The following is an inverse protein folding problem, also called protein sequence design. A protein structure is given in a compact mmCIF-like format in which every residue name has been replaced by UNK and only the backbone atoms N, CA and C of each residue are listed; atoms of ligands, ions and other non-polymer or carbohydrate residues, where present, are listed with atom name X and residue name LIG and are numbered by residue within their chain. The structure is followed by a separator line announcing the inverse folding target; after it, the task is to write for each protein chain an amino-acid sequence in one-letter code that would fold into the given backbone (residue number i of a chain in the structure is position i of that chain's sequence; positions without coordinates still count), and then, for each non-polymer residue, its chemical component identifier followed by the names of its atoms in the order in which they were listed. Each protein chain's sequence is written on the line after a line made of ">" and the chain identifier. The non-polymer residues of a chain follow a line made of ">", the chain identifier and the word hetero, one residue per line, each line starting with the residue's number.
data_IF_109707273951
#
_entry.id   IF_109707273951
#
_cell.length_a   1.000
_cell.length_b   1.000
_cell.length_c   1.000
_cell.angle_alpha   90.00
_cell.angle_beta   90.00
_cell.angle_gamma   90.00
#
_symmetry.space_group_name_H-M   'P 1'
#
loop_
_entity.id
_entity.type
_entity.pdbx_description
1 polymer ?
#
# COMPACT_ATOMS: atom_id res chain seq x y z
N UNK A 1 16.87 19.02 -13.47
CA UNK A 1 17.14 17.36 -13.14
C UNK A 1 16.33 16.63 -14.20
N UNK A 2 16.46 15.43 -14.86
CA UNK A 2 15.57 14.80 -15.82
C UNK A 2 15.19 13.47 -14.79
N UNK A 3 13.77 13.56 -14.87
CA UNK A 3 13.15 12.54 -14.33
C UNK A 3 12.50 11.90 -15.36
N UNK A 4 12.33 10.25 -14.96
CA UNK A 4 12.04 9.16 -15.72
C UNK A 4 10.86 8.66 -15.03
N UNK A 5 9.71 8.05 -16.02
CA UNK A 5 8.35 7.82 -15.08
C UNK A 5 8.51 6.99 -15.88
N UNK A 6 8.76 5.40 -16.31
CA UNK A 6 8.98 3.98 -16.90
C UNK A 6 7.25 3.69 -16.69
N UNK A 7 6.94 2.97 -17.76
CA UNK A 7 5.46 1.93 -17.09
C UNK A 7 5.98 0.76 -15.95
N UNK A 8 4.95 0.61 -15.41
CA UNK A 8 5.28 -0.68 -14.44
C UNK A 8 4.75 -1.94 -15.55
N UNK A 9 5.75 -2.89 -15.16
CA UNK A 9 5.43 -4.34 -15.97
C UNK A 9 5.33 -5.43 -14.87
N UNK A 10 4.72 -5.01 -13.72
CA UNK A 10 4.59 -6.00 -12.90
C UNK A 10 3.27 -6.53 -13.15
N UNK A 11 2.80 -7.84 -12.73
CA UNK A 11 1.55 -8.19 -12.91
C UNK A 11 0.33 -7.60 -12.38
N UNK A 12 -0.79 -7.54 -12.83
CA UNK A 12 -1.99 -6.31 -11.70
C UNK A 12 -0.84 -5.36 -11.88
N UNK A 13 -0.69 -4.42 -12.61
CA UNK A 13 0.18 -3.11 -12.00
C UNK A 13 0.23 -2.44 -13.15
N UNK A 14 -0.85 -1.21 -12.97
CA UNK A 14 -1.65 -0.94 -13.74
C UNK A 14 -1.24 0.91 -13.27
N UNK A 15 -0.86 1.17 -12.36
CA UNK A 15 -0.58 2.40 -11.17
C UNK A 15 0.71 3.38 -12.15
N UNK A 16 0.65 4.58 -11.98
CA UNK A 16 1.80 5.14 -12.41
C UNK A 16 2.34 6.07 -11.78
N UNK A 17 4.02 6.41 -11.57
CA UNK A 17 4.56 6.98 -10.09
C UNK A 17 4.20 8.60 -10.69
N UNK A 18 4.01 8.97 -11.92
CA UNK A 18 3.55 10.10 -11.71
C UNK A 18 2.38 10.75 -12.69
N UNK A 19 1.81 11.95 -12.34
CA UNK A 19 0.61 12.34 -13.10
C UNK A 19 1.01 13.09 -13.78
N UNK A 20 0.12 13.81 -14.84
CA UNK A 20 0.11 15.09 -15.71
C UNK A 20 0.42 16.02 -15.09
N UNK A 21 -0.16 16.13 -13.98
CA UNK A 21 -0.36 17.24 -13.36
C UNK A 21 1.13 17.22 -12.05
N UNK A 22 1.50 16.07 -12.01
CA UNK A 22 2.78 16.17 -11.38
C UNK A 22 3.95 16.86 -12.35
N UNK A 23 3.86 16.02 -13.52
CA UNK A 23 4.55 16.12 -15.14
C UNK A 23 4.63 18.51 -15.31
N UNK A 24 3.45 18.62 -14.95
CA UNK A 24 3.43 19.60 -14.89
C UNK A 24 4.16 20.89 -13.50
N UNK A 25 3.78 20.44 -12.79
CA UNK A 25 4.98 20.99 -11.65
C UNK A 25 6.38 20.89 -11.37
N UNK A 26 6.41 19.27 -12.36
CA UNK A 26 8.22 19.67 -12.55
C UNK A 26 8.53 20.35 -13.28
N UNK A 27 8.13 20.48 -14.74
CA UNK A 27 8.39 21.30 -15.71
C UNK A 27 8.23 23.16 -15.48
N UNK A 28 7.33 23.11 -14.69
CA UNK A 28 7.66 24.72 -14.57
C UNK A 28 8.71 24.59 -13.29
N UNK A 29 8.81 23.78 -12.32
CA UNK A 29 10.37 23.76 -11.39
C UNK A 29 11.65 23.60 -12.30
N UNK A 30 11.35 23.81 -13.79
CA UNK A 30 12.40 23.64 -14.67
C UNK A 30 12.96 22.63 -14.80
N UNK A 31 12.47 20.83 -14.48
CA UNK A 31 12.62 19.82 -15.10
C UNK A 31 12.08 19.46 -16.45
N UNK A 32 12.88 18.29 -17.07
CA UNK A 32 12.57 17.68 -17.96
C UNK A 32 12.23 16.31 -17.43
N UNK A 33 10.77 15.98 -17.61
CA UNK A 33 10.10 14.41 -17.83
C UNK A 33 10.24 13.83 -18.75
N UNK A 34 10.71 12.32 -18.65
CA UNK A 34 10.48 11.58 -19.63
C UNK A 34 9.26 10.52 -19.12
N UNK A 35 8.43 10.44 -20.07
CA UNK A 35 7.26 9.29 -19.48
C UNK A 35 7.04 8.41 -20.65
N UNK A 36 7.37 6.92 -19.93
CA UNK A 36 6.89 5.79 -21.48
C UNK A 36 6.15 5.66 -21.93
N UNK A 37 6.19 5.36 -23.22
CA UNK A 37 4.42 5.49 -23.81
C UNK A 37 3.67 4.66 -23.13
N UNK A 38 2.17 4.65 -23.21
CA UNK A 38 1.28 3.89 -22.45
C UNK A 38 1.98 3.64 -21.28
N UNK A 39 1.83 4.33 -20.42
CA UNK A 39 2.79 4.26 -18.72
C UNK A 39 1.35 4.35 -17.92
N UNK A 40 0.71 5.80 -18.33
CA UNK A 40 -0.31 6.16 -17.76
C UNK A 40 -1.56 5.71 -17.76
N UNK A 41 -1.86 5.25 -19.21
CA UNK A 41 -2.86 4.43 -20.02
C UNK A 41 -4.15 3.91 -19.20
N UNK A 42 -3.70 2.88 -18.40
CA UNK A 42 -4.63 1.88 -17.59
C UNK A 42 -5.01 2.64 -16.09
N UNK A 43 -4.49 3.74 -16.09
CA UNK A 43 -4.46 4.99 -15.04
C UNK A 43 -5.53 5.98 -15.21
N UNK A 44 -6.12 5.54 -16.69
CA UNK A 44 -6.65 6.76 -17.03
C UNK A 44 -5.86 8.12 -17.54
N UNK A 45 -4.60 8.41 -18.15
CA UNK A 45 -3.80 9.16 -18.51
C UNK A 45 -3.48 8.90 -19.95
N UNK A 46 -3.84 9.31 -20.88
CA UNK A 46 -3.21 9.29 -22.38
C UNK A 46 -2.01 9.82 -22.26
N UNK A 47 -0.87 9.31 -23.68
CA UNK A 47 0.33 10.02 -23.87
C UNK A 47 0.16 11.62 -24.12
N UNK A 48 -0.90 12.15 -24.80
CA UNK A 48 -1.18 13.08 -25.26
C UNK A 48 -1.27 13.77 -23.73
N UNK A 49 -1.95 13.64 -22.44
CA UNK A 49 -1.66 14.41 -21.25
C UNK A 49 -0.49 14.84 -21.21
N UNK A 50 0.17 13.60 -21.13
CA UNK A 50 1.55 13.95 -20.47
C UNK A 50 2.25 15.23 -21.46
N UNK A 51 1.96 14.71 -22.60
CA UNK A 51 2.59 16.06 -23.62
C UNK A 51 2.04 17.15 -23.32
N UNK A 52 0.86 17.57 -23.25
CA UNK A 52 0.36 18.61 -22.93
C UNK A 52 0.93 19.10 -21.89
N UNK A 53 1.31 17.98 -20.93
CA UNK A 53 1.89 18.60 -18.89
C UNK A 53 3.13 19.06 -19.81
N UNK A 54 4.01 19.07 -20.42
CA UNK A 54 5.40 19.22 -21.05
C UNK A 54 6.21 18.04 -20.97
N UNK A 55 5.47 16.53 -21.25
CA UNK A 55 6.72 15.51 -20.92
C UNK A 55 7.03 15.29 -22.16
N UNK A 56 8.18 14.62 -22.23
CA UNK A 56 8.27 13.77 -23.81
C UNK A 56 8.10 12.51 -24.05
N UNK A 57 7.37 11.58 -24.55
CA UNK A 57 6.99 10.34 -24.86
C UNK A 57 8.04 9.63 -25.07
N UNK A 58 8.57 8.40 -24.36
CA UNK A 58 9.68 7.64 -24.45
C UNK A 58 9.17 6.54 -25.07
N UNK A 59 9.69 5.50 -25.86
CA UNK A 59 8.85 3.94 -26.43
C UNK A 59 9.46 3.38 -25.86
N UNK A 60 10.55 3.06 -24.91
CA UNK A 60 10.95 1.79 -24.58
C UNK A 60 11.29 1.95 -23.01
N UNK A 61 10.91 1.29 -21.95
CA UNK A 61 11.62 1.18 -20.69
C UNK A 61 13.43 1.75 -20.69
N UNK A 62 14.18 1.17 -21.76
CA UNK A 62 15.67 1.62 -21.32
C UNK A 62 16.12 2.62 -21.62
N UNK A 63 14.83 3.36 -22.87
CA UNK A 63 15.16 4.89 -22.94
C UNK A 63 15.09 5.84 -22.11
N UNK A 64 13.90 5.11 -21.10
CA UNK A 64 13.78 6.10 -20.16
C UNK A 64 15.02 6.18 -19.18
N UNK A 65 15.22 4.58 -18.52
CA UNK A 65 16.40 4.72 -17.52
C UNK A 65 17.99 5.48 -18.04
N UNK A 66 18.07 5.22 -19.15
CA UNK A 66 19.47 5.82 -20.01
C UNK A 66 19.11 7.21 -19.49
N UNK A 67 18.01 7.65 -19.96
CA UNK A 67 18.11 9.13 -20.35
C UNK A 67 17.81 10.34 -18.80
N UNK A 68 17.25 9.47 -17.95
CA UNK A 68 17.10 9.72 -16.31
C UNK A 68 18.07 10.35 -15.28
N UNK A 69 18.08 11.27 -14.61
CA UNK A 69 18.38 11.43 -13.49
C UNK A 69 17.79 10.74 -12.12
N UNK A 70 16.44 11.10 -12.10
CA UNK A 70 15.65 10.27 -10.80
C UNK A 70 14.67 9.51 -11.64
N UNK A 71 14.36 7.99 -11.11
CA UNK A 71 13.52 7.31 -11.95
C UNK A 71 12.38 7.27 -10.65
N UNK A 72 10.81 7.75 -11.18
CA UNK A 72 10.20 7.52 -10.31
C UNK A 72 9.11 6.69 -10.46
N UNK A 73 8.74 5.77 -9.72
CA UNK A 73 7.65 4.28 -9.82
C UNK A 73 6.62 4.07 -8.81
N UNK A 74 6.26 3.41 -8.76
CA UNK A 74 5.28 2.95 -8.07
C UNK A 74 5.75 1.57 -7.15
N UNK A 75 5.85 0.56 -8.14
CA UNK A 75 6.73 -0.58 -7.42
C UNK A 75 8.03 -0.75 -7.59
N UNK A 76 8.71 -1.71 -6.78
CA UNK A 76 10.21 -2.12 -6.99
C UNK A 76 10.52 -2.68 -8.61
N UNK A 77 11.58 -1.95 -8.84
CA UNK A 77 12.23 -2.84 -10.06
C UNK A 77 12.31 -3.99 -9.78
N UNK A 78 11.82 -4.99 -10.97
CA UNK A 78 11.61 -6.50 -11.40
C UNK A 78 13.47 -6.68 -12.27
N UNK A 79 13.29 -8.35 -12.05
CA UNK A 79 14.61 -8.65 -12.64
C UNK A 79 15.17 -8.19 -13.98
N UNK A 80 14.44 -8.24 -14.91
CA UNK A 80 14.44 -7.30 -16.31
C UNK A 80 14.79 -5.80 -16.42
N UNK A 81 14.59 -4.98 -14.98
CA UNK A 81 14.81 -3.72 -14.83
C UNK A 81 16.34 -3.61 -14.05
N UNK A 82 16.86 -4.55 -13.83
CA UNK A 82 18.08 -3.97 -12.64
C UNK A 82 19.14 -3.84 -13.36
N UNK A 83 19.28 -4.49 -14.74
CA UNK A 83 20.51 -3.93 -15.51
C UNK A 83 20.38 -2.73 -15.86
N UNK A 84 19.18 -1.50 -15.91
CA UNK A 84 18.92 -0.57 -16.72
C UNK A 84 18.87 0.45 -15.22
N UNK A 85 18.97 0.05 -14.13
CA UNK A 85 19.35 1.29 -12.98
C UNK A 85 20.79 1.01 -12.97
N UNK A 86 21.55 2.71 -13.10
CA UNK A 86 22.79 3.13 -13.57
C UNK A 86 23.10 3.97 -11.88
N UNK A 87 24.72 3.73 -11.68
CA UNK A 87 25.43 4.25 -10.59
C UNK A 87 25.21 5.55 -10.71
N UNK A 88 24.62 6.06 -9.20
CA UNK A 88 24.18 7.37 -8.83
C UNK A 88 23.18 7.83 -9.25
N UNK A 89 22.08 7.38 -10.11
CA UNK A 89 20.64 7.28 -10.23
C UNK A 89 19.98 7.30 -9.17
N UNK A 90 19.37 8.06 -9.01
CA UNK A 90 18.38 8.37 -8.11
C UNK A 90 17.06 7.34 -8.27
N UNK A 91 16.35 6.59 -7.41
CA UNK A 91 15.02 5.79 -7.57
C UNK A 91 14.54 6.06 -6.84
N UNK A 92 13.11 6.05 -6.77
CA UNK A 92 12.21 7.14 -5.75
C UNK A 92 10.80 6.46 -6.19
N UNK A 93 10.41 4.77 -5.03
CA UNK A 93 9.63 4.32 -5.59
C UNK A 93 9.05 2.75 -3.95
N UNK A 94 8.29 2.01 -4.18
CA UNK A 94 8.09 1.53 -2.92
C UNK A 94 9.01 0.04 -3.27
N UNK A 95 10.08 -0.14 -2.55
CA UNK A 95 11.11 -1.16 -2.24
C UNK A 95 10.62 -2.23 -2.04
N UNK A 96 10.18 -2.69 -0.81
CA UNK A 96 10.10 -3.51 0.14
C UNK A 96 11.48 -5.04 -0.28
N UNK A 97 12.60 -3.96 0.45
CA UNK A 97 14.28 -5.03 0.84
C UNK A 97 14.09 -5.88 1.56
N UNK A 98 13.87 -5.75 2.63
CA UNK A 98 13.39 -6.50 3.65
C UNK A 98 12.50 -8.00 2.82
N UNK A 99 11.99 -7.98 1.96
CA UNK A 99 11.23 -9.25 0.99
C UNK A 99 12.14 -10.02 -0.07
N UNK A 100 13.19 -8.95 -0.65
CA UNK A 100 13.84 -9.89 -1.77
C UNK A 100 15.28 -9.77 -1.72
N UNK A 101 16.13 -10.57 -1.21
CA UNK A 101 17.50 -10.70 -1.51
C UNK A 101 17.89 -10.41 -2.62
N UNK A 102 17.43 -10.69 -3.70
CA UNK A 102 17.63 -10.94 -5.18
C UNK A 102 17.75 -9.39 -5.55
N UNK A 103 16.72 -8.37 -5.63
CA UNK A 103 16.62 -6.88 -5.57
C UNK A 103 17.42 -6.06 -5.06
N UNK A 104 17.26 -6.18 -3.51
CA UNK A 104 18.84 -5.64 -2.46
C UNK A 104 20.31 -5.86 -3.35
N UNK A 105 21.03 -6.66 -3.17
CA UNK A 105 21.38 -7.45 -4.11
C UNK A 105 22.39 -6.50 -4.98
N UNK A 106 21.30 -6.50 -6.34
CA UNK A 106 21.14 -6.27 -7.46
C UNK A 106 20.98 -4.22 -7.26
N UNK A 107 20.43 -3.95 -6.22
CA UNK A 107 20.34 -2.39 -5.99
C UNK A 107 22.03 -1.66 -5.23
N UNK A 108 22.15 -2.66 -4.61
CA UNK A 108 23.41 -2.54 -3.97
C UNK A 108 24.71 -2.59 -5.32
N UNK A 109 24.39 -3.85 -6.37
CA UNK A 109 25.54 -3.75 -7.38
C UNK A 109 25.58 -2.77 -8.03
N UNK A 110 24.34 -1.97 -8.60
CA UNK A 110 23.87 -0.96 -8.90
C UNK A 110 24.71 0.16 -9.52
N UNK A 111 24.83 0.63 -7.68
CA UNK A 111 25.66 1.90 -7.36
C UNK A 111 24.80 2.96 -7.28
N UNK A 112 23.18 2.68 -7.51
CA UNK A 112 22.32 3.75 -7.38
C UNK A 112 22.04 4.25 -5.68
N UNK A 113 21.23 5.49 -6.18
CA UNK A 113 20.50 6.08 -4.70
C UNK A 113 19.29 5.43 -4.76
N UNK A 114 18.50 4.50 -3.56
CA UNK A 114 17.42 4.10 -3.50
C UNK A 114 16.70 4.49 -2.12
N UNK A 115 15.78 5.90 -2.67
CA UNK A 115 14.75 5.73 -1.41
C UNK A 115 13.46 5.52 -1.62
N UNK A 116 13.38 4.85 -0.39
CA UNK A 116 12.09 3.72 -0.51
C UNK A 116 11.00 4.98 0.09
N UNK A 117 9.44 4.57 -0.60
CA UNK A 117 8.70 5.08 -0.18
C UNK A 117 8.26 4.65 0.70
N UNK A 118 8.38 3.58 1.79
CA UNK A 118 7.66 2.89 2.52
C UNK A 118 8.65 3.22 4.01
N UNK A 119 9.41 4.00 3.74
CA UNK A 119 10.69 4.45 5.08
C UNK A 119 10.46 5.41 5.30
N UNK A 120 10.52 6.49 4.42
CA UNK A 120 9.84 7.52 4.75
C UNK A 120 9.12 8.12 6.05
N UNK A 121 9.81 8.44 7.12
CA UNK A 121 8.88 8.43 7.94
C UNK A 121 9.02 9.87 8.95
N UNK A 122 7.52 10.58 9.09
CA UNK A 122 7.76 11.42 9.68
C UNK A 122 8.05 11.45 11.83
N UNK A 123 8.09 12.79 12.43
CA UNK A 123 8.61 12.85 13.44
C UNK A 123 7.66 11.97 14.78
N UNK A 124 6.68 11.73 14.43
CA UNK A 124 5.22 11.00 15.21
C UNK A 124 4.81 10.01 14.71
N UNK A 125 5.96 9.15 13.57
CA UNK A 125 6.08 8.03 13.27
C UNK A 125 5.29 7.11 11.95
N UNK A 126 4.50 8.02 12.11
CA UNK A 126 3.46 8.08 10.42
C UNK A 126 4.49 7.80 9.19
N UNK A 127 3.82 6.89 8.43
CA UNK A 127 4.48 6.48 7.19
C UNK A 127 3.55 7.36 6.29
N UNK A 128 3.91 8.72 5.53
CA UNK A 128 2.80 9.03 4.50
C UNK A 128 3.02 9.04 3.44
N UNK A 129 3.96 8.25 3.19
CA UNK A 129 3.88 7.42 1.72
C UNK A 129 3.09 6.15 1.66
N UNK A 130 3.04 5.49 2.65
CA UNK A 130 1.83 4.64 3.09
C UNK A 130 0.47 4.89 2.91
N UNK A 131 0.51 5.74 3.59
CA UNK A 131 -1.04 6.26 4.27
C UNK A 131 -1.71 6.20 3.04
N UNK A 132 -1.53 6.58 2.09
CA UNK A 132 -2.63 6.70 0.82
C UNK A 132 -3.06 5.12 0.31
N UNK A 133 -2.29 4.40 -0.21
CA UNK A 133 -2.51 3.09 -0.34
C UNK A 133 -3.33 2.53 0.89
N UNK A 134 -2.86 2.67 2.33
CA UNK A 134 -3.26 2.24 3.21
C UNK A 134 -5.17 2.57 3.21
N UNK A 135 -5.34 3.92 3.00
CA UNK A 135 -6.67 4.65 2.65
C UNK A 135 -7.08 3.70 1.43
N UNK A 136 -6.66 3.08 0.57
CA UNK A 136 -7.17 2.83 -0.58
C UNK A 136 -7.54 1.48 -0.37
N UNK A 137 -6.31 0.86 0.18
CA UNK A 137 -6.91 -0.58 0.65
C UNK A 137 -7.82 -0.83 1.40
N UNK A 138 -7.96 -0.37 2.90
CA UNK A 138 -9.34 -0.09 3.83
C UNK A 138 -10.43 0.12 2.96
N UNK A 139 -10.65 0.88 2.73
CA UNK A 139 -12.42 1.15 1.35
C UNK A 139 -12.58 0.01 0.20
N UNK A 140 -11.16 -0.48 0.07
CA UNK A 140 -11.30 -2.23 -0.97
C UNK A 140 -12.06 -2.53 -0.21
N UNK A 141 -11.23 -3.15 1.14
CA UNK A 141 -11.72 -4.45 1.82
C UNK A 141 -13.03 -4.25 2.38
N UNK A 142 -13.71 -2.74 2.67
CA UNK A 142 -15.10 -2.88 2.71
C UNK A 142 -15.85 -3.34 0.81
N UNK A 143 -15.44 -2.87 0.14
CA UNK A 143 -16.25 -2.78 -1.31
C UNK A 143 -16.06 -4.52 -1.63
N UNK A 144 -15.55 -5.08 -1.72
CA UNK A 144 -14.92 -6.19 -1.88
C UNK A 144 -15.81 -7.47 -1.09
N UNK A 145 -15.51 -6.91 0.82
CA UNK A 145 -16.08 -7.82 1.21
C UNK A 145 -17.62 -7.83 1.22
N UNK A 146 -17.88 -6.41 0.95
CA UNK A 146 -19.58 -6.59 0.69
C UNK A 146 -19.24 -7.42 -0.69
N UNK A 147 -19.34 -7.39 -2.04
CA UNK A 147 -19.32 -8.25 -3.01
C UNK A 147 -19.39 -9.36 -3.02
N UNK A 148 -18.73 -10.01 -1.70
CA UNK A 148 -18.58 -11.26 -1.99
C UNK A 148 -19.31 -11.76 -1.03
N UNK A 149 -19.94 -11.04 0.12
CA UNK A 149 -21.33 -11.33 0.78
C UNK A 149 -22.35 -11.74 0.33
N UNK A 150 -22.35 -11.67 -1.07
CA UNK A 150 -23.51 -12.07 -2.09
C UNK A 150 -23.13 -13.38 -2.08
N UNK A 151 -25.11 -14.05 -2.27
CA UNK A 151 -24.86 -15.19 -2.92
C UNK A 151 -24.24 -15.66 -3.54
N UNK A 152 -24.50 -15.05 -4.65
CA UNK A 152 -24.17 -15.77 -5.78
C UNK A 152 -22.38 -15.61 -6.24
N UNK A 153 -21.54 -14.85 -5.11
CA UNK A 153 -20.14 -14.70 -5.07
C UNK A 153 -19.33 -16.08 -3.91
N UNK A 154 -20.93 -16.84 -3.27
CA UNK A 154 -20.45 -17.45 -2.11
C UNK A 154 -20.37 -16.99 -0.76
N UNK A 155 -21.30 -16.04 -0.71
CA UNK A 155 -21.42 -15.41 0.74
C UNK A 155 -22.43 -16.12 1.03
N UNK A 156 -23.23 -15.53 2.45
CA UNK A 156 -24.12 -15.65 3.23
C UNK A 156 -25.58 -15.02 2.34
N UNK A 157 -25.27 -14.32 1.19
CA UNK A 157 -26.11 -13.41 0.77
C UNK A 157 -27.22 -12.08 1.98
N UNK A 158 -26.05 -11.47 2.47
CA UNK A 158 -26.57 -10.53 2.96
C UNK A 158 -26.28 -9.09 2.32
N UNK A 159 -27.02 -7.87 2.53
CA UNK A 159 -26.90 -6.79 2.01
C UNK A 159 -26.32 -5.74 3.33
N UNK A 160 -25.45 -4.90 3.08
CA UNK A 160 -24.65 -4.66 4.49
C UNK A 160 -25.36 -3.56 4.78
N UNK A 161 -26.16 -2.67 4.33
CA UNK A 161 -27.22 -1.84 4.91
C UNK A 161 -28.42 -2.10 5.38
N UNK A 162 -28.68 -3.54 5.24
CA UNK A 162 -30.48 -3.91 5.58
C UNK A 162 -31.23 -3.25 4.76
N UNK A 163 -32.62 -3.47 5.26
CA UNK A 163 -33.74 -2.86 4.43
C UNK A 163 -34.36 -2.59 5.70
N UNK A 164 -35.40 -1.65 5.39
CA UNK A 164 -36.57 -1.15 6.39
C UNK A 164 -37.22 -2.93 7.11
N UNK A 165 -37.09 -2.55 8.27
CA UNK A 165 -37.11 -4.06 8.70
C UNK A 165 -36.43 -5.28 8.82
N UNK A 166 -35.33 -4.62 8.23
CA UNK A 166 -34.15 -6.03 8.30
C UNK A 166 -32.91 -5.49 8.51
N UNK A 167 -32.47 -5.75 9.87
CA UNK A 167 -31.02 -5.81 9.97
C UNK A 167 -30.15 -5.71 9.47
N UNK A 168 -29.04 -4.86 9.10
CA UNK A 168 -27.19 -4.56 8.52
C UNK A 168 -26.87 -5.44 8.81
N UNK A 169 -25.92 -5.85 7.92
CA UNK A 169 -24.89 -6.68 8.07
C UNK A 169 -23.98 -6.35 9.33
N UNK A 170 -23.51 -7.09 10.14
CA UNK A 170 -22.47 -6.66 11.53
C UNK A 170 -20.73 -6.86 10.47
N UNK A 171 -20.25 -5.89 11.00
CA UNK A 171 -18.41 -5.86 10.10
C UNK A 171 -17.55 -5.74 11.28
N UNK A 172 -16.82 -6.42 11.38
CA UNK A 172 -16.06 -6.30 12.66
C UNK A 172 -14.53 -6.17 12.06
N UNK A 173 -13.87 -5.08 12.28
CA UNK A 173 -12.28 -4.54 11.92
C UNK A 173 -11.44 -4.49 13.24
N UNK A 174 -10.55 -5.68 13.04
CA UNK A 174 -9.23 -5.84 14.05
C UNK A 174 -8.10 -5.01 13.40
N UNK A 175 -7.97 -4.14 14.36
CA UNK A 175 -7.16 -2.80 14.12
C UNK A 175 -7.71 -1.18 13.78
N UNK A 176 -7.44 -0.85 14.29
CA UNK A 176 -7.63 0.87 14.41
C UNK A 176 -6.51 1.33 13.59
N UNK A 177 -5.99 1.25 12.76
CA UNK A 177 -4.61 1.94 11.93
C UNK A 177 -5.36 2.68 10.88
N UNK A 178 -4.75 3.02 9.76
CA UNK A 178 -5.09 3.42 9.08
C UNK A 178 -6.20 2.59 8.17
N UNK A 179 -5.75 1.58 7.87
CA UNK A 179 -6.14 0.65 6.73
C UNK A 179 -7.42 0.07 8.00
N UNK A 180 -7.44 -0.13 9.18
CA UNK A 180 -8.87 -0.41 9.93
C UNK A 180 -9.71 0.83 9.63
N UNK A 181 -9.65 2.24 9.96
CA UNK A 181 -10.21 3.44 10.41
C UNK A 181 -11.43 3.52 9.38
N UNK A 182 -10.02 3.20 7.91
CA UNK A 182 -10.92 3.42 5.90
C UNK A 182 -11.93 2.37 6.37
N UNK A 183 -11.61 1.10 6.77
CA UNK A 183 -12.82 0.30 6.12
C UNK A 183 -14.01 0.39 7.11
N UNK A 184 -13.78 0.69 8.51
CA UNK A 184 -14.70 0.91 9.42
C UNK A 184 -15.79 1.83 8.96
N UNK A 185 -15.04 3.14 8.56
CA UNK A 185 -16.00 4.30 8.03
C UNK A 185 -16.48 3.81 7.05
N UNK A 186 -15.80 3.54 5.64
CA UNK A 186 -16.54 2.85 4.41
C UNK A 186 -18.01 1.65 4.82
N UNK A 187 -17.68 0.50 5.67
CA UNK A 187 -18.93 -0.01 5.43
C UNK A 187 -19.68 0.68 6.52
N UNK A 188 -19.87 1.43 7.58
CA UNK A 188 -20.80 2.33 8.32
C UNK A 188 -21.58 3.56 7.35
N UNK A 189 -20.29 3.92 6.33
CA UNK A 189 -21.08 4.88 5.40
C UNK A 189 -21.88 4.04 4.75
N UNK A 190 -21.98 2.63 4.24
CA UNK A 190 -23.05 1.96 3.99
C UNK A 190 -24.27 1.42 4.60
N UNK A 191 -24.23 1.98 6.06
CA UNK A 191 -25.51 1.50 6.72
C UNK A 191 -24.60 0.36 7.68
N UNK A 192 -23.98 -0.21 7.88
CA UNK A 192 -23.36 -1.52 8.49
C UNK A 192 -23.49 -1.59 9.88
N UNK A 193 -23.87 -2.42 10.76
CA UNK A 193 -23.20 -2.37 12.45
C UNK A 193 -22.12 -2.47 12.29
N UNK A 194 -21.21 -1.75 12.70
CA UNK A 194 -19.72 -1.75 12.93
C UNK A 194 -19.10 -1.96 14.14
N UNK A 195 -17.71 -2.94 14.43
CA UNK A 195 -17.34 -2.81 15.69
C UNK A 195 -15.84 -2.82 14.90
N UNK A 196 -15.38 -1.62 15.72
CA UNK A 196 -13.51 -1.69 15.31
C UNK A 196 -13.18 -2.05 17.12
N UNK A 197 -12.05 -2.90 16.72
CA UNK A 197 -10.73 -3.27 17.73
C UNK A 197 -9.62 -2.67 17.56
N UNK A 198 -8.71 -2.15 18.84
CA UNK A 198 -7.53 -2.11 18.56
C UNK A 198 -7.05 -2.56 20.34
N UNK A 199 -6.06 -2.49 20.45
CA UNK A 199 -4.88 -2.46 21.68
C UNK A 199 -4.27 -1.11 22.18
N UNK A 200 -4.59 -0.36 22.11
CA UNK A 200 -4.45 1.54 22.33
C UNK A 200 -6.04 2.06 22.52
N UNK A 201 -5.98 2.00 24.08
CA UNK A 201 -7.15 2.81 24.14
C UNK A 201 -7.16 4.81 24.20
N UNK A 202 -5.66 4.73 23.81
CA UNK A 202 -5.66 6.24 23.39
C UNK A 202 -6.50 6.28 21.66
N UNK A 203 -5.91 5.32 20.92
CA UNK A 203 -6.31 4.92 19.90
C UNK A 203 -8.23 4.85 19.67
N UNK A 204 -8.82 4.01 20.66
CA UNK A 204 -9.78 3.65 20.74
C UNK A 204 -10.66 4.88 20.88
N UNK A 205 -10.37 5.77 21.79
CA UNK A 205 -10.88 7.15 22.34
C UNK A 205 -10.67 8.14 20.92
N UNK A 206 -9.62 8.33 20.53
CA UNK A 206 -9.85 9.31 18.99
C UNK A 206 -11.22 8.25 18.41
N UNK A 207 -11.04 7.67 18.04
CA UNK A 207 -11.82 6.47 16.94
C UNK A 207 -13.47 7.10 17.56
N UNK A 208 -13.53 6.84 18.56
CA UNK A 208 -15.01 7.06 19.41
C UNK A 208 -15.72 8.22 18.67
N UNK A 209 -14.65 9.33 19.01
CA UNK A 209 -14.81 11.02 18.70
C UNK A 209 -15.43 10.95 17.19
N UNK A 210 -14.27 10.66 16.74
CA UNK A 210 -13.85 10.87 15.07
C UNK A 210 -15.13 9.85 14.22
N UNK A 211 -15.38 8.36 14.38
CA UNK A 211 -16.23 7.72 13.26
C UNK A 211 -17.96 8.13 13.81
N UNK A 212 -18.58 7.56 12.61
CA UNK A 212 -20.09 7.66 12.66
C UNK A 212 -20.28 7.04 13.82
N UNK A 213 -21.74 7.21 14.50
CA UNK A 213 -22.47 6.85 15.49
C UNK A 213 -22.79 5.14 15.48
N UNK A 214 -22.77 4.81 14.23
CA UNK A 214 -22.93 3.09 13.74
C UNK A 214 -21.85 2.26 14.37
N UNK A 215 -20.63 3.03 14.46
CA UNK A 215 -19.40 2.42 14.93
C UNK A 215 -19.54 1.99 15.97
N UNK A 216 -18.84 1.08 16.93
CA UNK A 216 -18.33 0.74 18.16
C UNK A 216 -17.03 0.60 18.33
N UNK A 217 -16.37 0.77 19.04
CA UNK A 217 -14.72 1.08 19.82
C UNK A 217 -15.15 -0.55 20.86
N UNK A 218 -14.18 -1.70 20.59
CA UNK A 218 -13.65 -2.52 21.62
C UNK A 218 -12.03 -2.54 21.79
N UNK A 219 -11.96 -2.92 22.76
CA UNK A 219 -10.98 -3.29 23.36
C UNK A 219 -10.38 -4.80 22.69
N UNK A 220 -8.82 -4.95 22.30
CA UNK A 220 -8.69 -6.07 21.62
C UNK A 220 -8.39 -6.83 22.32
N UNK A 221 -8.97 -7.99 22.51
CA UNK A 221 -8.60 -9.07 23.22
C UNK A 221 -8.52 -10.33 22.72
N UNK A 222 -8.20 -11.54 23.00
CA UNK A 222 -8.67 -12.79 22.37
C UNK A 222 -10.31 -13.23 22.73
N UNK A 223 -10.65 -12.88 23.85
CA UNK A 223 -11.81 -12.98 24.34
C UNK A 223 -12.92 -12.30 24.01
N UNK A 224 -12.39 -10.55 23.40
CA UNK A 224 -13.63 -9.89 22.47
C UNK A 224 -13.67 -10.40 21.00
N UNK A 225 -12.69 -10.89 20.79
CA UNK A 225 -12.74 -11.34 19.13
C UNK A 225 -13.37 -12.45 19.37
N UNK A 226 -13.27 -13.67 19.78
CA UNK A 226 -14.53 -14.50 20.01
C UNK A 226 -15.74 -14.20 20.01
N UNK A 227 -15.91 -13.66 20.73
CA UNK A 227 -17.66 -12.85 20.76
C UNK A 227 -18.37 -12.25 19.68
N UNK A 228 -17.24 -11.63 19.23
CA UNK A 228 -17.65 -10.79 17.62
C UNK A 228 -17.59 -11.09 16.96
N UNK A 229 -16.38 -12.54 16.44
CA UNK A 229 -16.92 -13.40 15.31
C UNK A 229 -18.06 -14.12 15.31
N UNK A 230 -18.76 -14.61 16.48
CA UNK A 230 -19.81 -15.41 16.65
C UNK A 230 -21.54 -14.97 15.83
N UNK A 231 -21.15 -13.43 15.56
CA UNK A 231 -21.81 -12.87 15.07
C UNK A 231 -21.60 -11.91 13.88
N UNK A 232 -20.21 -11.97 13.33
CA UNK A 232 -19.73 -10.96 12.34
C UNK A 232 -20.18 -11.81 11.22
N UNK A 233 -20.85 -10.65 9.88
CA UNK A 233 -21.12 -11.02 8.65
C UNK A 233 -19.24 -11.01 7.94
N UNK A 234 -19.00 -9.76 7.79
CA UNK A 234 -17.53 -9.64 7.42
C UNK A 234 -16.81 -9.62 8.23
N UNK A 235 -15.29 -9.68 8.55
CA UNK A 235 -14.00 -9.21 9.29
C UNK A 235 -13.10 -8.69 8.52
N UNK A 236 -12.43 -8.06 8.98
CA UNK A 236 -11.53 -7.02 7.99
C UNK A 236 -10.05 -7.12 8.80
N UNK A 237 -9.25 -8.01 8.64
CA UNK A 237 -7.72 -8.26 9.13
C UNK A 237 -6.88 -7.02 8.76
N UNK A 238 -6.77 -5.91 9.77
CA UNK A 238 -5.87 -4.36 9.24
C UNK A 238 -5.12 -4.37 10.21
N UNK A 239 -4.19 -5.46 10.66
CA UNK A 239 -2.97 -5.10 11.87
C UNK A 239 -1.71 -5.36 11.16
N UNK A 240 -0.98 -3.98 11.32
CA UNK A 240 0.50 -3.90 10.42
C UNK A 240 1.14 -4.22 11.75
N UNK A 241 2.49 -4.28 11.95
CA UNK A 241 3.42 -4.10 13.06
C UNK A 241 4.63 -3.81 11.58
N UNK A 242 5.11 -2.75 11.87
CA UNK A 242 6.29 -2.31 10.97
C UNK A 242 7.76 -2.89 11.28
N UNK A 243 7.87 -3.37 10.30
CA UNK A 243 8.66 -4.05 10.61
C UNK A 243 9.17 -5.89 10.91
N UNK A 244 7.88 -6.38 11.13
CA UNK A 244 7.63 -7.89 11.70
C UNK A 244 5.84 -8.59 11.50
N UNK A 245 6.27 -9.83 11.58
CA UNK A 245 4.40 -10.57 10.53
C UNK A 245 3.81 -10.26 11.42
N UNK A 246 2.43 -10.03 10.58
CA UNK A 246 1.66 -9.58 11.44
C UNK A 246 1.14 -10.52 12.44
N UNK A 247 0.51 -10.59 13.82
CA UNK A 247 0.17 -11.35 14.64
C UNK A 247 -1.01 -12.32 13.95
N UNK A 248 -1.37 -13.14 15.15
CA UNK A 248 -2.22 -14.20 14.10
C UNK A 248 -3.70 -13.99 15.13
N UNK A 249 -4.21 -13.30 14.72
CA UNK A 249 -5.05 -12.56 15.41
C UNK A 249 -6.74 -13.52 15.74
N UNK A 250 -6.84 -14.21 14.60
CA UNK A 250 -7.68 -15.32 14.46
C UNK A 250 -7.36 -16.79 14.35
N UNK A 251 -6.97 -17.48 15.36
CA UNK A 251 -6.68 -18.56 14.88
C UNK A 251 -7.77 -19.97 14.28
N UNK A 252 -7.52 -20.97 13.71
CA UNK A 252 -8.30 -21.82 12.73
C UNK A 252 -9.52 -22.76 13.59
N UNK A 253 -9.47 -22.52 14.91
CA UNK A 253 -10.31 -22.84 15.97
C UNK A 253 -11.39 -21.93 15.79
N UNK A 254 -11.13 -20.22 15.76
CA UNK A 254 -12.35 -19.61 15.85
C UNK A 254 -13.15 -19.65 14.61
N UNK A 255 -12.81 -20.28 13.11
CA UNK A 255 -13.34 -20.27 12.58
C UNK A 255 -14.70 -20.87 12.60
N UNK A 256 -15.00 -21.77 13.60
CA UNK A 256 -15.90 -22.96 14.05
C UNK A 256 -17.35 -22.32 14.83
N UNK A 257 -16.93 -20.72 14.96
CA UNK A 257 -17.47 -19.69 15.68
C UNK A 257 -18.58 -19.00 14.80
N UNK A 258 -18.31 -19.44 13.88
CA UNK A 258 -18.52 -18.48 12.69
C UNK A 258 -19.15 -18.74 11.87
N UNK A 259 -20.65 -18.03 11.06
CA UNK A 259 -21.62 -18.78 9.99
C UNK A 259 -20.98 -19.20 9.09
N UNK A 260 -21.39 -20.22 8.33
CA UNK A 260 -20.81 -20.58 6.98
C UNK A 260 -21.51 -19.32 6.10
N UNK A 261 -20.08 -19.19 5.14
CA UNK A 261 -20.62 -18.11 4.24
C UNK A 261 -19.91 -16.53 4.80
N UNK A 262 -19.76 -16.73 5.64
CA UNK A 262 -19.08 -15.15 6.18
C UNK A 262 -17.64 -15.08 5.84
N UNK A 263 -17.52 -13.84 5.61
CA UNK A 263 -16.41 -13.11 4.46
C UNK A 263 -15.11 -12.88 5.87
N UNK A 264 -13.67 -13.23 5.45
CA UNK A 264 -12.93 -12.98 5.66
C UNK A 264 -12.13 -11.77 4.88
N UNK A 265 -11.57 -10.73 4.84
CA UNK A 265 -10.83 -9.51 4.41
C UNK A 265 -9.64 -9.51 4.87
N UNK A 266 -8.09 -10.31 4.48
CA UNK A 266 -6.81 -10.48 5.26
C UNK A 266 -6.16 -8.92 4.40
N UNK A 267 -6.29 -8.13 4.74
CA UNK A 267 -5.39 -6.61 4.24
C UNK A 267 -3.84 -6.24 4.60
N UNK A 268 -3.64 -7.01 5.85
CA UNK A 268 -1.91 -7.85 5.93
C UNK A 268 -1.90 -8.87 5.53
N UNK A 269 -1.91 -9.39 4.25
CA UNK A 269 -1.27 -10.34 3.48
C UNK A 269 -0.20 -10.24 3.10
N UNK A 270 0.09 -8.95 2.68
CA UNK A 270 1.53 -8.79 2.40
C UNK A 270 2.80 -9.24 3.32
N UNK A 271 2.37 -8.63 5.02
CA UNK A 271 3.14 -9.49 5.94
C UNK A 271 2.62 -10.53 6.55
N UNK A 272 2.12 -11.49 5.61
CA UNK A 272 2.07 -12.43 6.48
C UNK A 272 0.76 -12.77 6.25
N UNK A 273 -0.33 -11.63 6.66
CA UNK A 273 -1.73 -11.92 7.29
C UNK A 273 -1.86 -11.96 8.65
N UNK A 274 -3.06 -11.65 8.90
CA UNK A 274 -3.73 -11.45 10.60
C UNK A 274 -4.81 -12.71 10.76
N UNK A 275 -4.71 -13.39 10.01
CA UNK A 275 -5.63 -14.88 9.99
C UNK A 275 -4.66 -15.76 9.79
N UNK A 276 -5.14 -17.13 10.90
CA UNK A 276 -3.47 -17.92 10.62
C UNK A 276 -4.19 -18.77 9.21
N UNK A 277 -5.29 -18.76 8.90
CA UNK A 277 -5.46 -19.53 7.30
C UNK A 277 -5.29 -18.28 6.37
N UNK A 278 -4.71 -17.73 6.98
CA UNK A 278 -4.65 -16.59 5.65
C UNK A 278 -3.64 -17.01 4.55
N UNK A 279 -3.55 -17.40 3.41
CA UNK A 279 -2.41 -17.25 2.38
C UNK A 279 -2.53 -15.93 1.26
N UNK A 280 -1.69 -15.67 0.40
CA UNK A 280 -2.04 -14.99 -0.52
C UNK A 280 -2.72 -15.20 -1.98
N UNK A 281 -3.78 -14.23 -2.61
CA UNK A 281 -4.35 -14.59 -3.56
C UNK A 281 -3.77 -13.69 -4.62
N UNK A 282 -4.53 -13.82 -5.60
CA UNK A 282 -4.70 -12.63 -6.73
C UNK A 282 -5.77 -12.23 -6.93
N UNK A 283 -5.88 -11.21 -7.83
CA UNK A 283 -6.96 -10.18 -8.39
C UNK A 283 -7.80 -11.30 -9.58
N UNK A 284 -7.10 -12.31 -10.31
CA UNK A 284 -8.18 -13.10 -10.98
C UNK A 284 -8.55 -14.71 -10.29
N UNK A 285 -7.78 -15.14 -9.16
CA UNK A 285 -8.29 -15.89 -8.26
C UNK A 285 -8.56 -15.53 -6.63
N UNK A 286 -9.31 -14.57 -6.47
CA UNK A 286 -9.05 -13.71 -5.44
C UNK A 286 -9.42 -14.11 -4.24
N UNK A 287 -10.64 -15.54 -4.06
CA UNK A 287 -10.80 -16.26 -3.06
C UNK A 287 -10.78 -17.53 -3.22
N UNK A 288 -10.83 -18.01 -1.39
CA UNK A 288 -11.00 -19.61 -1.00
C UNK A 288 -11.57 -20.14 0.37
N UNK A 289 -11.80 -21.08 0.89
CA UNK A 289 -12.91 -21.54 1.61
C UNK A 289 -12.09 -22.18 2.65
N UNK A 290 -12.21 -21.71 4.07
CA UNK A 290 -11.86 -22.94 4.67
C UNK A 290 -13.08 -23.25 5.72
N UNK A 291 -13.06 -24.13 6.23
CA UNK A 291 -14.21 -24.83 6.79
C UNK A 291 -15.08 -23.98 6.69
N UNK A 292 -15.84 -23.66 5.44
CA UNK A 292 -17.05 -22.78 5.13
C UNK A 292 -16.88 -21.16 5.15
N UNK A 293 -16.16 -20.58 5.54
CA UNK A 293 -15.38 -19.29 5.83
C UNK A 293 -14.60 -19.04 4.24
N UNK A 294 -15.47 -17.69 3.94
CA UNK A 294 -14.73 -17.36 2.44
C UNK A 294 -13.60 -16.34 2.66
N UNK A 295 -12.83 -16.75 2.18
CA UNK A 295 -11.07 -15.45 2.39
C UNK A 295 -11.15 -14.82 1.38
N UNK A 296 -11.06 -13.43 1.30
CA UNK A 296 -10.37 -12.49 0.47
C UNK A 296 -8.96 -12.17 1.14
N UNK A 297 -8.26 -12.75 0.21
CA UNK A 297 -6.51 -12.30 0.63
C UNK A 297 -5.73 -12.06 -0.82
N UNK A 298 -6.57 -11.41 -1.14
CA UNK A 298 -5.22 -10.27 -2.64
C UNK A 298 -4.28 -9.38 -2.04
N UNK A 299 -3.24 -9.54 -2.80
CA UNK A 299 -2.27 -9.30 -2.58
C UNK A 299 -1.78 -7.51 -3.66
N UNK A 300 -1.51 -6.69 -3.12
CA UNK A 300 -1.91 -5.82 -3.76
C UNK A 300 -3.12 -5.36 -4.45
N UNK A 301 -4.09 -5.32 -3.33
CA UNK A 301 -4.97 -4.41 -3.37
C UNK A 301 -5.42 -3.34 -3.67
N UNK A 302 -4.88 -2.33 -3.68
CA UNK A 302 -4.82 -0.95 -4.08
C UNK A 302 -4.96 -0.91 -5.96
N UNK A 303 -4.08 -1.85 -6.08
CA UNK A 303 -3.69 -2.30 -7.45
C UNK A 303 -5.39 -2.25 -8.79
N UNK A 304 -6.14 -2.92 -8.00
CA UNK A 304 -7.43 -3.19 -8.84
C UNK A 304 -7.78 -1.65 -9.38
N UNK A 305 -7.75 -0.66 -8.68
CA UNK A 305 -8.29 0.82 -8.82
C UNK A 305 -7.27 1.73 -9.32
N UNK A 306 -6.35 1.44 -10.22
CA UNK A 306 -5.13 1.82 -10.36
C UNK A 306 -5.39 3.63 -10.61
N UNK A 307 -6.66 4.31 -11.39
CA UNK A 307 -6.86 5.19 -11.29
C UNK A 307 -6.72 6.24 -9.77
N UNK A 308 -7.57 5.54 -9.04
CA UNK A 308 -7.77 6.05 -7.68
C UNK A 308 -6.49 6.33 -6.97
N UNK A 309 -5.56 5.33 -7.03
CA UNK A 309 -4.54 4.60 -6.29
C UNK A 309 -3.07 5.72 -6.97
N UNK A 310 -3.20 6.10 -8.11
CA UNK A 310 -2.42 6.62 -8.27
C UNK A 310 -1.96 8.37 -8.29
N UNK A 311 -3.81 8.85 -8.29
CA UNK A 311 -3.98 10.19 -8.06
C UNK A 311 -2.99 10.56 -6.30
N UNK A 312 -3.87 9.40 -5.30
CA UNK A 312 -3.50 9.49 -4.04
C UNK A 312 -2.04 8.55 -3.86
N UNK A 313 -1.78 8.08 -4.32
CA UNK A 313 -0.14 8.13 -4.31
C UNK A 313 0.48 9.04 -4.28
N UNK A 314 0.34 9.52 -5.95
CA UNK A 314 1.15 10.96 -6.52
C UNK A 314 0.83 12.30 -5.38
N UNK A 315 -0.35 12.38 -5.32
CA UNK A 315 -0.64 13.34 -4.47
C UNK A 315 0.07 13.57 -3.04
N UNK A 316 0.93 12.40 -2.74
CA UNK A 316 1.53 12.34 -1.57
C UNK A 316 2.70 12.17 -1.72
N UNK A 317 3.45 11.87 -3.21
CA UNK A 317 5.01 11.69 -3.42
C UNK A 317 5.17 12.56 -4.08
N UNK A 318 4.71 13.73 -4.48
CA UNK A 318 5.23 14.77 -5.26
C UNK A 318 5.91 15.51 -4.66
N UNK A 319 5.23 16.03 -3.76
CA UNK A 319 6.51 17.46 -3.13
C UNK A 319 7.87 16.36 -2.16
N UNK A 320 7.94 14.94 -2.11
CA UNK A 320 8.91 15.28 -2.22
C UNK A 320 9.74 14.71 -3.03
N UNK A 321 9.44 14.16 -4.13
CA UNK A 321 10.06 14.30 -5.61
C UNK A 321 10.43 15.29 -6.11
N UNK A 322 9.93 16.47 -5.77
CA UNK A 322 10.07 18.25 -6.10
C UNK A 322 11.29 18.49 -5.40
N UNK A 323 11.67 17.86 -3.97
CA UNK A 323 12.44 18.34 -3.24
C UNK A 323 13.81 17.53 -3.90
N UNK A 324 13.16 16.16 -3.98
CA UNK A 324 15.03 16.03 -4.60
C UNK A 324 15.45 15.89 -6.06
N UNK A 325 14.22 16.50 -6.70
CA UNK A 325 14.28 17.02 -7.96
C UNK A 325 14.77 18.39 -7.74
N UNK A 326 14.82 19.39 -7.10
CA UNK A 326 15.00 20.86 -6.55
C UNK A 326 16.57 20.59 -6.25
N UNK A 327 16.67 20.42 -4.81
CA UNK A 327 17.69 20.03 -4.53
C UNK A 327 18.95 19.24 -4.39
N UNK A 328 18.83 18.33 -5.46
CA UNK A 328 19.38 16.57 -5.75
C UNK A 328 19.32 16.02 -4.00
N UNK A 329 19.62 15.00 -4.31
CA UNK A 329 19.22 13.73 -3.04
C UNK A 329 19.79 14.19 -1.60
N UNK A 330 20.96 14.63 -1.60
CA UNK A 330 22.21 14.53 -0.38
C UNK A 330 22.02 16.32 0.04
N UNK A 331 21.22 16.92 -0.26
CA UNK A 331 20.77 18.44 0.21
C UNK A 331 19.51 18.36 0.69
N UNK A 332 18.57 17.65 -0.03
CA UNK A 332 17.29 17.32 0.05
C UNK A 332 16.84 16.78 1.52
N UNK A 333 18.05 15.56 1.31
CA UNK A 333 17.84 14.58 2.93
C UNK A 333 18.45 15.42 3.76
N UNK A 334 19.57 16.38 3.59
CA UNK A 334 20.11 16.90 4.65
C UNK A 334 19.59 17.80 5.26
N UNK A 335 18.56 18.81 4.33
CA UNK A 335 17.53 20.13 4.84
C UNK A 335 15.67 19.21 5.57
N UNK A 336 15.37 17.56 5.07
CA UNK A 336 14.63 17.06 5.06
C UNK A 336 15.07 15.39 5.98
N UNK A 337 14.45 15.53 7.63
CA UNK A 337 14.91 14.61 8.40
C UNK A 337 13.86 12.87 7.55
N UNK A 338 12.53 13.29 7.39
CA UNK A 338 11.59 12.24 6.34
C UNK A 338 12.47 11.64 5.51
N UNK A 339 12.93 12.33 4.74
CA UNK A 339 13.61 11.98 3.12
C UNK A 339 14.43 11.17 3.38
N UNK A 340 15.39 11.64 4.67
CA UNK A 340 16.85 10.93 5.00
C UNK A 340 16.32 9.52 5.47
N UNK A 341 15.26 9.16 6.36
CA UNK A 341 14.73 7.92 6.36
C UNK A 341 14.24 7.02 5.47
N UNK A 342 14.00 7.83 4.33
CA UNK A 342 13.91 7.06 3.03
C UNK A 342 14.76 6.50 2.21
N UNK A 343 16.00 6.96 2.43
CA UNK A 343 17.47 6.30 2.03
C UNK A 343 17.22 4.63 2.56
N UNK A 344 17.57 3.68 1.58
CA UNK A 344 17.73 2.41 2.29
C UNK A 344 18.99 1.65 1.61
N UNK A 345 19.63 2.23 -0.05
CA UNK A 345 20.64 1.68 -0.27
C UNK A 345 21.20 2.87 -1.26
N UNK A 346 22.56 3.48 -0.77
CA UNK A 346 23.15 4.74 -1.60
C UNK A 346 24.48 4.53 -1.90
N UNK A 347 24.97 4.35 -3.25
CA UNK A 347 26.20 4.47 -3.79
C UNK A 347 26.93 2.73 -3.31
N UNK A 348 26.17 1.44 -3.33
CA UNK A 348 27.04 0.26 -3.22
C UNK A 348 26.76 0.13 -1.73
N UNK A 349 25.87 1.01 -0.94
CA UNK A 349 26.03 0.64 0.54
C UNK A 349 24.61 0.86 1.45
N UNK A 350 24.47 -0.35 2.31
CA UNK A 350 22.95 -0.52 2.57
C UNK A 350 22.90 0.55 4.28
N UNK A 351 22.34 1.38 3.72
CA UNK A 351 22.30 3.12 5.17
C UNK A 351 20.69 2.54 6.11
N UNK A 352 19.78 1.29 5.74
CA UNK A 352 18.74 1.27 6.63
C UNK A 352 18.74 -0.06 6.96
N UNK A 353 19.05 0.29 8.71
CA UNK A 353 19.25 -0.96 9.57
C UNK A 353 18.61 -2.11 9.40
N UNK A 354 17.14 -2.05 9.32
CA UNK A 354 16.55 -3.03 9.11
C UNK A 354 16.56 -4.29 8.04
N UNK A 355 16.81 -3.22 6.81
CA UNK A 355 17.57 -4.20 5.26
C UNK A 355 18.43 -5.27 5.50
N UNK A 356 19.63 -4.06 6.61
CA UNK A 356 20.77 -4.72 6.56
C UNK A 356 20.63 -6.10 7.48
N UNK A 357 19.62 -5.79 8.50
CA UNK A 357 19.78 -7.02 9.57
C UNK A 357 18.57 -8.35 8.99
N UNK A 358 17.91 -8.07 8.03
CA UNK A 358 16.71 -8.70 7.35
C UNK A 358 18.04 -9.95 6.13
N UNK A 359 18.93 -9.16 5.66
CA UNK A 359 20.11 -10.25 4.32
C UNK A 359 21.27 -10.40 5.52
N UNK A 360 21.56 -10.00 6.36
CA UNK A 360 23.34 -10.11 7.26
C UNK A 360 24.28 -9.39 6.50
N UNK A 361 23.45 -8.58 5.91
CA UNK A 361 24.65 -7.44 5.25
C UNK A 361 24.97 -6.09 6.11
N UNK A 362 26.24 -5.91 5.74
CA UNK A 362 26.99 -4.61 6.59
C UNK A 362 25.91 -3.65 6.52
N UNK A 363 25.59 -2.96 8.14
CA UNK A 363 25.31 -1.75 7.60
C UNK A 363 26.82 -0.62 8.09
N UNK A 364 26.00 0.50 6.87
CA UNK A 364 26.59 1.74 7.24
C UNK A 364 26.13 3.00 7.28
N UNK A 365 26.67 3.79 8.61
CA UNK A 365 25.65 4.99 8.81
C UNK A 365 26.11 6.23 7.64
N UNK A 366 24.99 7.04 7.20
CA UNK A 366 24.98 7.70 6.08
C UNK A 366 25.29 8.97 7.06
N UNK A 367 26.42 9.53 6.40
CA UNK A 367 26.73 11.19 6.62
C UNK A 367 26.73 12.18 5.01
N UNK A 368 25.65 13.01 5.26
CA UNK A 368 24.83 14.31 4.48
C UNK A 368 25.96 15.24 4.07
#
# INVERSE_FOLDING_TARGET
>A
MIIGVPKEIKNNENRVGMTPSGVQEMTKNGHVVYVQATAGVNSGFSDDAYTAAGAKILPTIEEVYASADMIVKVKEPIECEYKLVRKGQLVFTYFHFASSEPLTKAMIESGAVCCAYETVERRDRSLPLLIPMSEVAGRMATQEGCYFLERPRGGKGKLMGGVPGVKPAKVFVIGGGVVGTAAARTAAGMGADVTICDVSLPRLAYLADVMPKNVKTLMSSEYNIREELKSADLVVGSVLIPGAKAPKLVTRDMLALMEPGTVLVDVAIDQGGCFETSHPTTHQEPTYYVDGILHYCVANIPGAVPYTSTLALTNATLPYALQLANKGWRKACADNEELRKGLNVVEGKVVYKEVAEAWGLPFEELVL
#
